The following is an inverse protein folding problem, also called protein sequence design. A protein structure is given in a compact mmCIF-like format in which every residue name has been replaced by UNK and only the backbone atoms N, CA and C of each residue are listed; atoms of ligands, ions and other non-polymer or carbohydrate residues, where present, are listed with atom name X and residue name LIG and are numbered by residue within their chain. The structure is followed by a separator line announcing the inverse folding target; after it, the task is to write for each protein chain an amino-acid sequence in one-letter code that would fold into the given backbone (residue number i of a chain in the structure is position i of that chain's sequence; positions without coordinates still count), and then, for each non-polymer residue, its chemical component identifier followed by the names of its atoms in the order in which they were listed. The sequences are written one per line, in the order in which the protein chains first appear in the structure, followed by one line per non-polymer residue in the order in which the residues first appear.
data_IF_783714819365
#
_entry.id   IF_783714819365
#
_cell.length_a   1.000
_cell.length_b   1.000
_cell.length_c   1.000
_cell.angle_alpha   90.00
_cell.angle_beta   90.00
_cell.angle_gamma   90.00
#
_symmetry.space_group_name_H-M   'P 1'
#
loop_
_entity.id
_entity.type
_entity.pdbx_description
1 polymer ?
#
# COMPACT_ATOMS: atom_id res chain seq x y z
N UNK A 1 13.33 -11.01 4.60
CA UNK A 1 12.34 -10.94 3.62
C UNK A 1 11.00 -11.54 4.55
N UNK A 2 9.67 -10.86 4.59
CA UNK A 2 8.69 -11.47 4.93
C UNK A 2 7.79 -12.08 3.79
N UNK A 3 7.46 -13.45 3.92
CA UNK A 3 6.87 -14.45 3.65
C UNK A 3 5.41 -14.78 4.17
N UNK A 4 4.46 -14.05 4.00
CA UNK A 4 2.84 -14.29 4.35
C UNK A 4 2.37 -15.40 3.34
N UNK A 5 1.72 -16.40 3.70
CA UNK A 5 1.02 -17.04 2.72
C UNK A 5 0.27 -16.10 1.99
N UNK A 6 -0.92 -15.26 2.06
CA UNK A 6 -1.77 -14.46 1.76
C UNK A 6 -1.41 -13.75 0.88
N UNK A 7 0.17 -13.49 0.80
CA UNK A 7 0.76 -12.60 -0.28
C UNK A 7 0.80 -13.32 -1.58
N UNK A 8 1.97 -14.44 -1.02
CA UNK A 8 1.95 -15.80 -2.41
C UNK A 8 0.19 -16.21 -2.60
N UNK A 9 -0.56 -16.30 -2.06
CA UNK A 9 -1.54 -17.21 -2.20
C UNK A 9 -2.51 -16.64 -3.64
N UNK A 10 -2.54 -14.67 -3.28
CA UNK A 10 -2.74 -13.70 -4.36
C UNK A 10 -2.31 -13.96 -5.25
N UNK A 11 -0.84 -13.78 -5.24
CA UNK A 11 0.06 -13.42 -6.34
C UNK A 11 -0.18 -14.78 -7.65
N UNK A 12 -0.56 -15.51 -7.34
CA UNK A 12 -0.89 -16.69 -8.28
C UNK A 12 -2.57 -16.64 -8.54
N UNK A 13 -3.42 -15.57 -8.57
CA UNK A 13 -4.36 -15.31 -8.43
C UNK A 13 -4.93 -14.25 -10.15
N UNK A 14 -5.24 -14.78 -11.56
CA UNK A 14 -5.03 -13.93 -12.66
C UNK A 14 -5.62 -12.58 -12.22
N UNK A 15 -4.83 -11.58 -13.42
CA UNK A 15 -5.09 -10.27 -13.31
C UNK A 15 -6.65 -9.82 -12.94
N UNK A 16 -7.55 -9.24 -12.74
CA UNK A 16 -8.39 -8.83 -12.72
C UNK A 16 -8.64 -7.16 -13.06
N UNK A 17 -8.79 -7.21 -14.30
CA UNK A 17 -8.81 -5.58 -14.72
C UNK A 17 -10.42 -4.69 -14.54
N UNK A 18 -10.12 -3.51 -13.53
CA UNK A 18 -11.40 -3.22 -13.00
C UNK A 18 -11.42 -2.73 -11.67
N UNK A 19 -12.38 -1.41 -11.41
CA UNK A 19 -12.43 -1.10 -10.23
C UNK A 19 -13.50 -1.38 -8.94
N UNK A 20 -14.19 -2.39 -9.47
CA UNK A 20 -15.13 -3.09 -8.80
C UNK A 20 -14.91 -3.43 -7.63
N UNK A 21 -14.15 -4.44 -7.76
CA UNK A 21 -13.65 -5.55 -6.41
C UNK A 21 -13.41 -4.67 -5.68
N UNK A 22 -12.39 -4.03 -6.14
CA UNK A 22 -11.77 -2.59 -4.76
C UNK A 22 -12.77 -1.90 -4.55
N UNK A 23 -13.51 -1.71 -4.94
CA UNK A 23 -14.46 -0.74 -4.60
C UNK A 23 -15.53 -1.36 -3.70
N UNK A 24 -15.84 -2.53 -4.01
CA UNK A 24 -16.73 -3.21 -2.66
C UNK A 24 -15.95 -3.36 -1.42
N UNK A 25 -14.77 -4.08 -1.96
CA UNK A 25 -13.52 -4.51 -0.43
C UNK A 25 -13.58 -2.97 0.40
N UNK A 26 -13.75 -1.83 -0.07
CA UNK A 26 -13.36 -0.78 0.38
C UNK A 26 -14.78 -0.55 0.74
N UNK A 27 -15.51 -0.47 0.81
CA UNK A 27 -17.06 -0.12 1.07
C UNK A 27 -17.37 -1.38 2.22
N UNK A 28 -16.93 -2.59 1.84
CA UNK A 28 -17.08 -3.43 2.90
C UNK A 28 -16.11 -2.75 4.44
N UNK A 29 -15.10 -2.21 4.01
CA UNK A 29 -14.06 -2.15 5.48
C UNK A 29 -14.55 -0.76 5.95
N UNK A 30 -15.55 -0.18 5.39
CA UNK A 30 -16.00 1.16 5.87
C UNK A 30 -15.18 2.35 5.16
N UNK A 31 -15.30 2.83 3.51
CA UNK A 31 -14.40 3.55 3.00
C UNK A 31 -13.04 3.95 3.18
N UNK A 32 -12.32 3.11 4.22
CA UNK A 32 -10.55 3.68 4.83
C UNK A 32 -10.16 4.88 3.87
N UNK A 33 -10.10 4.73 3.13
CA UNK A 33 -9.51 5.95 2.07
C UNK A 33 -10.18 7.15 2.08
N UNK A 34 -11.20 7.00 2.57
CA UNK A 34 -11.83 8.78 2.62
C UNK A 34 -11.19 9.56 3.84
N UNK A 35 -10.52 8.66 4.75
CA UNK A 35 -9.68 9.38 5.82
C UNK A 35 -8.86 10.09 5.61
N UNK A 36 -8.00 9.97 4.72
CA UNK A 36 -6.96 10.40 3.91
C UNK A 36 -6.91 11.01 2.89
N UNK A 37 -5.89 12.42 2.79
CA UNK A 37 -5.76 12.93 1.48
C UNK A 37 -4.77 12.40 0.78
N UNK A 38 -5.05 11.78 -0.31
CA UNK A 38 -3.88 11.55 -1.60
C UNK A 38 -3.54 12.22 -2.71
N UNK A 39 -2.24 11.60 -2.77
CA UNK A 39 -1.74 13.00 -4.52
C UNK A 39 -1.25 11.49 -5.09
N UNK A 40 -1.97 10.93 -6.20
CA UNK A 40 -1.48 9.87 -6.95
C UNK A 40 -0.59 10.19 -8.07
N UNK A 41 0.63 9.75 -8.00
CA UNK A 41 1.34 10.26 -9.33
C UNK A 41 1.66 8.42 -10.46
N UNK A 42 1.63 9.10 -11.83
CA UNK A 42 1.24 7.84 -12.85
C UNK A 42 2.44 8.84 -13.78
N UNK A 43 2.97 7.34 -14.63
CA UNK A 43 3.75 7.99 -15.54
C UNK A 43 4.88 6.74 -15.77
N UNK A 44 5.46 6.88 -17.01
CA UNK A 44 6.20 5.85 -16.80
C UNK A 44 7.89 5.77 -17.11
N UNK A 45 8.32 7.08 -16.55
CA UNK A 45 9.32 7.61 -16.32
C UNK A 45 9.27 8.38 -15.40
N UNK A 46 10.31 8.55 -13.97
CA UNK A 46 10.38 10.15 -13.15
C UNK A 46 9.29 9.57 -11.97
N UNK A 47 8.72 8.90 -12.57
CA UNK A 47 7.32 8.41 -11.09
C UNK A 47 7.58 8.38 -9.49
N UNK A 48 8.72 7.28 -10.01
CA UNK A 48 9.66 7.02 -7.99
C UNK A 48 10.26 8.45 -7.76
N UNK A 49 10.68 8.65 -8.64
CA UNK A 49 11.49 10.00 -8.56
C UNK A 49 10.77 11.21 -7.77
N UNK A 50 9.77 11.40 -8.80
CA UNK A 50 8.60 12.70 -8.13
C UNK A 50 8.36 12.17 -7.12
N UNK A 51 7.35 10.85 -6.53
CA UNK A 51 7.28 10.92 -5.15
C UNK A 51 7.74 11.08 -4.36
N UNK A 52 9.26 10.37 -4.38
CA UNK A 52 9.62 10.53 -3.16
C UNK A 52 10.68 11.99 -3.34
N UNK A 53 10.48 12.79 -4.05
CA UNK A 53 10.55 14.31 -3.95
C UNK A 53 9.16 15.05 -3.23
N UNK A 54 7.89 14.14 -3.33
CA UNK A 54 6.67 14.75 -3.11
C UNK A 54 6.68 14.43 -1.54
N UNK A 55 6.88 13.21 -1.52
CA UNK A 55 6.90 12.44 0.08
C UNK A 55 7.67 13.41 0.91
N UNK A 56 9.16 14.44 0.39
CA UNK A 56 9.89 14.72 1.26
C UNK A 56 9.76 16.05 1.57
N UNK A 57 8.93 16.80 0.58
CA UNK A 57 8.46 18.11 1.04
C UNK A 57 7.74 18.16 1.96
N UNK A 58 6.45 17.34 1.30
CA UNK A 58 5.34 16.78 2.94
C UNK A 58 5.77 16.78 3.94
N UNK A 59 6.82 16.06 4.41
CA UNK A 59 7.34 15.20 5.31
C UNK A 59 8.30 16.73 6.24
N UNK A 60 8.69 17.43 5.41
CA UNK A 60 9.55 18.72 5.55
C UNK A 60 8.49 19.89 6.17
N UNK A 61 7.06 19.65 5.48
CA UNK A 61 5.81 20.79 5.67
C UNK A 61 5.07 20.13 6.75
N UNK A 62 6.01 19.27 7.74
CA UNK A 62 5.06 18.60 9.31
C UNK A 62 3.77 17.61 9.39
N UNK A 63 3.88 16.96 7.83
CA UNK A 63 2.63 15.99 7.46
C UNK A 63 3.44 14.90 8.20
N UNK A 64 2.83 13.74 8.34
CA UNK A 64 2.73 12.51 8.85
C UNK A 64 2.67 11.96 7.12
N UNK A 65 3.30 11.44 6.29
CA UNK A 65 3.69 10.60 4.87
C UNK A 65 3.34 9.45 5.06
N UNK A 66 2.64 8.83 4.61
CA UNK A 66 2.52 7.45 3.82
C UNK A 66 3.02 7.45 2.08
N UNK A 67 3.47 6.58 2.15
CA UNK A 67 4.31 6.26 0.44
C UNK A 67 4.43 5.14 0.23
N UNK A 68 3.29 4.75 -0.61
CA UNK A 68 3.17 3.56 -1.35
C UNK A 68 3.91 3.47 -3.07
N UNK A 69 4.75 2.31 -3.08
CA UNK A 69 5.48 2.48 -4.88
C UNK A 69 5.31 0.64 -5.22
N UNK A 70 5.09 0.83 -6.37
CA UNK A 70 5.53 -0.55 -6.86
C UNK A 70 6.11 -0.39 -8.23
N UNK A 71 7.30 -1.34 -8.45
CA UNK A 71 7.09 -2.71 -7.83
C UNK A 71 8.37 -2.61 -6.66
N UNK A 72 8.34 -3.62 -5.56
CA UNK A 72 9.50 -3.35 -5.00
C UNK A 72 11.07 -4.42 -5.65
N UNK A 73 12.06 -3.66 -5.08
CA UNK A 73 13.43 -3.92 -5.57
C UNK A 73 13.77 -5.74 -4.97
N UNK A 74 13.38 -5.58 -3.92
CA UNK A 74 14.27 -6.77 -3.13
C UNK A 74 12.93 -7.68 -2.40
N UNK A 75 12.81 -6.46 -1.65
CA UNK A 75 11.68 -6.61 -0.07
C UNK A 75 10.58 -6.11 -0.19
N UNK A 76 9.20 -6.42 -0.09
CA UNK A 76 7.85 -6.01 -0.35
C UNK A 76 7.60 -4.94 0.42
N UNK A 77 8.29 -5.01 1.57
CA UNK A 77 8.18 -3.94 2.68
C UNK A 77 8.64 -2.66 1.92
N UNK A 78 9.34 -2.66 1.26
CA UNK A 78 9.85 -1.47 0.59
C UNK A 78 8.64 -0.62 -0.51
N UNK A 79 7.57 -1.72 -0.50
CA UNK A 79 6.28 -0.69 -0.94
C UNK A 79 5.54 0.63 -0.04
N UNK A 80 5.92 0.18 0.82
CA UNK A 80 4.91 0.95 2.14
C UNK A 80 6.19 1.37 2.94
N UNK A 81 5.89 2.74 2.72
CA UNK A 81 6.71 3.54 4.10
C UNK A 81 5.88 4.72 4.77
N UNK A 82 6.69 4.66 5.73
CA UNK A 82 5.94 5.97 6.67
C UNK A 82 7.12 6.77 7.30
N UNK A 83 6.94 8.20 6.50
CA UNK A 83 7.87 8.99 7.11
C UNK A 83 9.40 8.56 6.90
N UNK A 84 9.64 8.69 5.56
CA UNK A 84 10.81 7.68 4.78
C UNK A 84 11.11 6.25 5.44
N UNK A 85 10.67 5.78 6.14
CA UNK A 85 11.00 4.90 6.68
C UNK A 85 10.08 3.03 6.40
N UNK A 86 10.70 2.00 6.04
CA UNK A 86 9.88 1.08 5.47
C UNK A 86 9.38 0.05 6.99
N UNK A 87 8.40 -0.42 6.24
CA UNK A 87 7.39 -0.72 7.37
C UNK A 87 8.01 -2.38 7.43
N UNK A 88 7.60 -2.17 9.12
CA UNK A 88 8.58 -3.89 9.96
C UNK A 88 7.87 -4.82 9.47
N UNK A 89 8.70 -5.80 9.24
CA UNK A 89 7.77 -7.24 8.95
C UNK A 89 6.95 -7.85 9.86
N UNK A 90 6.85 -7.23 11.25
CA UNK A 90 6.54 -7.26 12.53
C UNK A 90 4.54 -6.60 11.95
N UNK A 91 5.07 -5.23 11.63
CA UNK A 91 4.23 -4.29 11.20
C UNK A 91 3.07 -4.80 10.15
N UNK A 92 3.87 -5.31 9.12
CA UNK A 92 3.16 -5.76 7.61
C UNK A 92 2.71 -6.88 8.00
N UNK A 93 3.16 -7.73 8.66
CA UNK A 93 2.23 -9.34 8.86
C UNK A 93 0.95 -9.11 9.87
N UNK A 94 0.99 -8.28 10.82
CA UNK A 94 0.52 -7.79 11.18
C UNK A 94 -1.39 -7.19 10.84
N UNK A 95 -1.27 -5.94 9.82
CA UNK A 95 -1.51 -5.61 9.15
C UNK A 95 -2.39 -6.34 8.22
N UNK A 96 -1.49 -7.54 7.41
CA UNK A 96 -2.23 -8.28 6.33
C UNK A 96 -2.85 -9.55 7.21
N UNK A 97 -2.97 -9.91 8.40
CA UNK A 97 -3.57 -11.16 9.16
C UNK A 97 -4.83 -9.97 9.49
N UNK A 98 -4.66 -8.71 10.18
CA UNK A 98 -6.07 -7.59 10.37
C UNK A 98 -7.29 -7.57 8.97
N UNK A 99 -6.12 -7.75 8.22
CA UNK A 99 -6.98 -7.53 6.80
C UNK A 99 -7.53 -9.02 6.28
N UNK A 100 -6.53 -9.80 6.37
CA UNK A 100 -7.38 -11.06 6.84
C UNK A 100 -8.73 -11.44 7.46
N UNK A 101 -8.51 -10.82 8.20
CA UNK A 101 -9.93 -11.49 9.30
C UNK A 101 -11.02 -10.64 9.02
N UNK A 102 -11.00 -9.70 8.62
CA UNK A 102 -11.89 -8.82 8.16
C UNK A 102 -12.57 -9.08 6.82
N UNK A 103 -11.68 -9.60 5.63
CA UNK A 103 -12.29 -10.07 4.72
C UNK A 103 -12.56 -11.37 4.59
N UNK A 104 -12.36 -12.09 5.90
CA UNK A 104 -12.93 -13.34 6.06
C UNK A 104 -14.82 -13.66 5.95
N UNK A 105 -15.12 -12.07 6.95
CA UNK A 105 -16.66 -11.95 7.28
C UNK A 105 -17.19 -11.27 5.57
N UNK A 106 -16.49 -10.76 4.96
CA UNK A 106 -16.87 -9.94 3.61
C UNK A 106 -17.16 -11.36 2.06
#
# INVERSE_FOLDING_TARGET
MITHPLLSQRANYGIKLGLSRVAEVLQFLGEPQDAMACVHIAGTNGKGSTCALTASALQEAGYRVGLYTSPHLIHVNERFKVNGTAISDADLCEEIESLDRSLREW
#
